data_IF_669461366016
#
_entry.id   IF_669461366016
#
_cell.length_a   1.000
_cell.length_b   1.000
_cell.length_c   1.000
_cell.angle_alpha   90.00
_cell.angle_beta   90.00
_cell.angle_gamma   90.00
#
_symmetry.space_group_name_H-M   'P 1'
#
loop_
_entity.id
_entity.type
_entity.pdbx_description
1 polymer ?
#
# COMPACT_ATOMS: atom_id res chain seq x y z
N UNK A 1 -12.92 -5.12 -67.83
CA UNK A 1 -12.91 -4.15 -66.70
C UNK A 1 -12.17 -5.23 -65.51
N UNK A 2 -10.95 -4.52 -65.51
CA UNK A 2 -10.22 -5.38 -64.51
C UNK A 2 -10.37 -5.09 -63.11
N UNK A 3 -10.53 -5.71 -61.74
CA UNK A 3 -10.92 -4.84 -60.74
C UNK A 3 -9.05 -4.59 -59.92
N UNK A 4 -9.51 -2.94 -59.28
CA UNK A 4 -8.38 -2.54 -59.10
C UNK A 4 -7.22 -2.99 -57.96
N UNK A 5 -6.39 -3.06 -57.89
CA UNK A 5 -5.21 -3.81 -56.88
C UNK A 5 -5.75 -2.51 -55.32
N UNK A 6 -5.71 -3.96 -54.86
CA UNK A 6 -6.07 -3.95 -53.66
C UNK A 6 -4.79 -3.40 -52.55
N UNK A 7 -4.97 -2.35 -52.24
CA UNK A 7 -3.69 -1.11 -51.49
C UNK A 7 -3.40 -2.46 -50.64
N UNK A 8 -1.73 -3.22 -50.77
CA UNK A 8 -1.10 -3.31 -49.44
C UNK A 8 -0.96 -2.93 -48.33
N UNK A 9 -1.87 -3.14 -47.37
CA UNK A 9 -1.24 -2.06 -45.56
C UNK A 9 0.06 -2.45 -45.82
N UNK A 10 0.90 -0.95 -45.95
CA UNK A 10 2.21 -1.12 -45.74
C UNK A 10 2.56 -1.45 -44.04
N UNK A 11 3.86 -1.55 -43.71
CA UNK A 11 4.13 -2.08 -42.32
C UNK A 11 3.49 -0.66 -41.75
N UNK A 12 2.93 -1.10 -40.28
CA UNK A 12 2.49 -0.04 -39.61
C UNK A 12 3.46 1.31 -39.51
N UNK A 13 2.98 2.35 -39.98
CA UNK A 13 3.65 3.66 -39.46
C UNK A 13 4.34 3.71 -37.75
N UNK A 14 5.72 3.79 -38.09
CA UNK A 14 6.58 3.99 -36.71
C UNK A 14 5.98 4.78 -35.70
N UNK A 15 5.74 6.10 -36.29
CA UNK A 15 5.03 6.83 -35.68
C UNK A 15 3.72 7.03 -34.68
N UNK A 16 2.81 6.36 -35.95
CA UNK A 16 1.74 5.92 -35.22
C UNK A 16 1.44 4.97 -34.27
N UNK A 17 2.88 3.89 -34.09
CA UNK A 17 3.10 3.03 -33.23
C UNK A 17 3.26 3.41 -32.05
N UNK A 18 4.54 4.45 -31.89
CA UNK A 18 4.79 4.84 -30.71
C UNK A 18 4.06 5.67 -30.66
N UNK A 19 3.30 6.82 -31.27
CA UNK A 19 1.84 7.48 -30.48
C UNK A 19 0.99 6.31 -29.83
N UNK A 20 0.78 5.21 -30.50
CA UNK A 20 -0.10 4.47 -29.67
C UNK A 20 0.61 3.41 -28.32
N UNK A 21 1.50 3.49 -28.20
CA UNK A 21 2.34 2.96 -26.98
C UNK A 21 2.53 4.65 -26.28
N UNK A 22 2.91 5.30 -26.18
CA UNK A 22 3.03 6.66 -25.41
C UNK A 22 1.36 6.60 -24.98
N UNK A 23 0.41 7.12 -25.67
CA UNK A 23 -0.97 7.07 -25.07
C UNK A 23 -1.63 5.64 -24.32
N UNK A 24 -1.51 4.74 -24.25
CA UNK A 24 -1.77 3.71 -23.91
C UNK A 24 -0.81 3.28 -22.73
N UNK A 25 0.66 3.88 -22.58
CA UNK A 25 1.06 3.69 -21.36
C UNK A 25 0.66 5.15 -20.53
N UNK A 26 0.20 6.44 -20.89
CA UNK A 26 0.28 7.08 -19.60
C UNK A 26 -1.23 7.04 -19.27
N UNK A 27 -1.94 6.40 -20.25
CA UNK A 27 -3.64 6.00 -19.73
C UNK A 27 -4.12 4.98 -18.47
N UNK A 28 -2.90 3.72 -18.96
CA UNK A 28 -3.50 2.41 -18.19
C UNK A 28 -2.17 2.22 -17.43
N UNK A 29 -0.83 2.20 -17.51
CA UNK A 29 0.15 1.57 -16.73
C UNK A 29 1.15 3.07 -15.90
N UNK A 30 0.16 3.91 -15.14
CA UNK A 30 0.89 4.59 -14.69
C UNK A 30 2.11 4.20 -13.23
N UNK A 31 1.47 2.72 -13.12
CA UNK A 31 2.10 2.18 -11.75
C UNK A 31 3.59 2.02 -12.63
N UNK A 32 3.70 1.18 -13.55
CA UNK A 32 4.75 0.59 -14.56
C UNK A 32 5.89 1.97 -14.48
N UNK A 33 5.17 2.88 -14.82
CA UNK A 33 6.44 4.63 -15.16
C UNK A 33 6.52 4.69 -13.66
N UNK A 34 5.72 4.64 -12.54
CA UNK A 34 6.50 4.85 -11.50
C UNK A 34 7.53 4.04 -10.70
N UNK A 35 7.44 2.87 -11.51
CA UNK A 35 8.04 1.62 -11.11
C UNK A 35 9.67 2.25 -11.83
N UNK A 36 9.78 2.30 -12.99
CA UNK A 36 10.84 2.90 -14.25
C UNK A 36 11.55 3.96 -13.23
N UNK A 37 10.97 5.08 -12.97
CA UNK A 37 11.16 5.98 -12.37
C UNK A 37 12.00 6.16 -11.27
N UNK A 38 11.63 5.21 -10.15
CA UNK A 38 11.83 4.62 -9.16
C UNK A 38 13.37 3.48 -9.02
N UNK A 39 13.46 2.61 -9.70
CA UNK A 39 14.42 2.00 -9.98
C UNK A 39 15.34 1.83 -10.64
N UNK A 40 14.99 2.96 -12.14
CA UNK A 40 16.12 3.18 -13.03
C UNK A 40 16.46 4.68 -13.24
N UNK A 41 15.80 5.71 -12.55
CA UNK A 41 15.96 6.99 -12.25
C UNK A 41 16.42 6.84 -11.08
N UNK A 42 16.43 6.35 -9.67
CA UNK A 42 16.18 6.64 -8.37
C UNK A 42 15.31 8.12 -7.87
N UNK A 43 14.48 8.30 -8.24
CA UNK A 43 13.28 9.32 -8.18
C UNK A 43 12.37 8.60 -7.09
N UNK A 44 12.59 9.10 -5.47
CA UNK A 44 11.81 9.17 -4.68
C UNK A 44 9.90 8.91 -4.98
N UNK A 45 9.54 7.93 -4.43
CA UNK A 45 7.96 7.75 -4.50
C UNK A 45 7.57 8.68 -4.73
N UNK A 46 7.34 10.26 -4.07
CA UNK A 46 6.47 11.18 -4.10
C UNK A 46 6.66 11.83 -5.51
N UNK A 47 8.10 11.93 -6.01
CA UNK A 47 7.62 12.60 -7.06
C UNK A 47 7.14 12.34 -8.16
N UNK A 48 7.28 10.47 -7.96
CA UNK A 48 6.35 9.52 -9.70
C UNK A 48 5.15 9.70 -9.87
N UNK A 49 4.09 10.35 -8.69
CA UNK A 49 3.18 10.35 -9.10
C UNK A 49 2.28 11.23 -10.22
N UNK A 50 3.55 11.84 -10.96
CA UNK A 50 2.49 12.69 -12.10
C UNK A 50 3.77 12.03 -13.41
N UNK A 51 4.12 10.79 -13.08
CA UNK A 51 4.80 9.81 -13.85
C UNK A 51 4.25 10.15 -15.39
N UNK A 52 5.12 10.43 -16.41
CA UNK A 52 4.14 10.20 -17.69
C UNK A 52 5.69 10.01 -18.72
N UNK A 53 5.20 9.09 -19.72
CA UNK A 53 5.98 8.34 -20.56
C UNK A 53 5.97 9.75 -21.84
N UNK A 54 7.11 10.29 -22.46
CA UNK A 54 7.21 11.18 -23.50
C UNK A 54 7.74 10.94 -24.57
N UNK A 55 8.35 9.57 -24.42
CA UNK A 55 8.93 9.37 -26.09
C UNK A 55 9.41 8.03 -25.60
N UNK A 56 9.00 7.19 -26.44
CA UNK A 56 10.14 5.72 -27.00
C UNK A 56 10.79 5.35 -28.33
N UNK A 57 11.91 4.72 -27.88
CA UNK A 57 12.45 4.47 -29.21
C UNK A 57 13.35 2.79 -29.23
N UNK A 58 13.80 2.50 -30.16
CA UNK A 58 14.52 1.52 -29.98
C UNK A 58 15.28 0.74 -28.74
N UNK A 59 16.29 2.05 -28.27
CA UNK A 59 17.25 1.95 -27.91
C UNK A 59 16.43 2.74 -26.04
N UNK A 60 15.76 3.43 -26.18
CA UNK A 60 15.28 4.01 -24.95
C UNK A 60 13.83 4.22 -24.81
N UNK A 61 13.50 4.72 -23.60
CA UNK A 61 12.49 5.75 -23.15
C UNK A 61 12.78 6.95 -22.63
N UNK A 62 11.63 7.96 -22.74
CA UNK A 62 11.87 9.15 -22.41
C UNK A 62 11.01 9.14 -21.15
N UNK A 63 10.94 9.35 -19.81
CA UNK A 63 10.00 9.80 -18.48
C UNK A 63 10.08 11.09 -18.29
N UNK A 64 8.78 11.61 -17.90
CA UNK A 64 9.10 12.73 -16.81
C UNK A 64 8.11 12.63 -15.25
N UNK A 65 8.92 13.26 -14.33
CA UNK A 65 8.29 12.94 -13.05
C UNK A 65 8.32 14.52 -12.96
N UNK A 66 8.25 14.92 -11.32
CA UNK A 66 8.31 15.99 -10.32
C UNK A 66 9.44 16.54 -10.26
N UNK A 67 10.58 15.46 -11.15
CA UNK A 67 11.95 16.14 -10.88
C UNK A 67 12.38 16.30 -12.59
N UNK A 68 11.80 16.43 -13.16
CA UNK A 68 12.33 16.69 -14.64
C UNK A 68 12.01 15.55 -15.27
N UNK A 69 12.74 15.63 -16.57
CA UNK A 69 12.69 14.83 -17.86
C UNK A 69 13.96 13.59 -17.34
N UNK A 70 13.65 12.41 -17.52
CA UNK A 70 14.60 11.06 -17.62
C UNK A 70 14.64 10.21 -18.63
N UNK A 71 16.00 9.89 -19.17
CA UNK A 71 16.19 8.88 -20.09
C UNK A 71 16.21 7.40 -19.61
N UNK A 72 15.90 6.60 -20.16
CA UNK A 72 15.81 4.78 -19.42
C UNK A 72 16.46 3.95 -20.25
N UNK A 73 17.54 3.69 -20.79
CA UNK A 73 18.12 2.94 -21.82
C UNK A 73 17.37 1.68 -21.78
N UNK A 74 17.11 0.75 -23.13
CA UNK A 74 16.75 -0.56 -23.02
C UNK A 74 17.95 -1.40 -23.01
N UNK A 75 18.45 -2.46 -22.29
CA UNK A 75 19.59 -3.27 -22.24
C UNK A 75 18.28 -4.81 -22.45
N UNK A 76 19.10 -5.42 -23.45
CA UNK A 76 19.52 -5.13 -24.52
C UNK A 76 18.54 -4.14 -25.56
N UNK A 77 18.92 -3.52 -26.78
CA UNK A 77 17.93 -2.61 -27.60
C UNK A 77 17.24 -3.26 -28.33
N UNK A 78 15.62 -2.53 -28.62
CA UNK A 78 14.83 -3.49 -29.19
C UNK A 78 14.98 -3.72 -30.36
N UNK A 79 14.89 -4.60 -31.25
CA UNK A 79 15.25 -4.49 -32.85
C UNK A 79 14.03 -3.82 -33.85
N UNK A 80 12.78 -3.58 -32.95
CA UNK A 80 11.45 -3.00 -33.90
C UNK A 80 10.61 -2.43 -32.23
N UNK A 81 10.12 -1.46 -32.40
CA UNK A 81 8.81 -0.72 -31.77
C UNK A 81 7.59 -2.59 -31.57
N UNK A 82 7.97 -3.09 -32.39
CA UNK A 82 7.02 -4.22 -32.04
C UNK A 82 7.03 -4.94 -30.71
N UNK A 83 8.72 -5.14 -30.31
CA UNK A 83 9.11 -6.04 -29.08
C UNK A 83 8.81 -4.86 -27.85
N UNK A 84 8.12 -3.43 -28.60
CA UNK A 84 8.15 -2.70 -26.88
C UNK A 84 6.77 -2.92 -26.04
N UNK A 85 5.88 -3.96 -26.25
CA UNK A 85 4.69 -4.46 -25.56
C UNK A 85 5.81 -5.38 -24.45
N UNK A 86 6.46 -6.69 -24.87
CA UNK A 86 7.57 -7.27 -24.68
C UNK A 86 8.22 -6.96 -23.41
N UNK A 87 9.05 -5.58 -23.95
CA UNK A 87 10.33 -5.83 -23.33
C UNK A 87 9.82 -4.16 -22.32
N UNK A 88 8.88 -3.57 -22.09
CA UNK A 88 8.18 -2.70 -21.22
C UNK A 88 7.80 -3.94 -20.01
N UNK A 89 7.14 -4.97 -20.19
CA UNK A 89 6.31 -6.28 -19.07
C UNK A 89 7.41 -6.44 -18.88
N UNK A 90 8.81 -6.83 -19.66
CA UNK A 90 9.67 -7.73 -18.34
C UNK A 90 10.67 -6.86 -17.80
N UNK A 91 10.51 -5.08 -17.95
CA UNK A 91 10.85 -4.37 -17.33
C UNK A 91 10.04 -3.68 -16.12
N UNK A 92 8.78 -4.14 -16.14
CA UNK A 92 8.08 -3.52 -15.57
C UNK A 92 8.13 -4.67 -14.24
N UNK A 93 8.26 -6.27 -14.72
CA UNK A 93 8.51 -7.34 -13.35
C UNK A 93 9.73 -6.68 -12.88
N UNK A 94 11.03 -7.03 -13.53
CA UNK A 94 11.99 -6.85 -12.86
C UNK A 94 12.47 -5.42 -12.11
N UNK A 95 11.30 -4.35 -11.79
CA UNK A 95 11.43 -3.34 -11.20
C UNK A 95 10.55 -3.97 -9.87
N UNK A 96 9.35 -4.57 -10.11
CA UNK A 96 8.92 -4.73 -8.76
C UNK A 96 9.74 -6.19 -7.59
N UNK A 97 10.25 -6.67 -8.41
CA UNK A 97 11.29 -7.77 -8.03
C UNK A 97 12.10 -6.45 -7.38
N UNK A 98 12.91 -6.20 -7.95
CA UNK A 98 14.33 -5.16 -7.15
C UNK A 98 13.59 -4.48 -6.20
N UNK A 99 12.87 -3.76 -6.24
CA UNK A 99 11.90 -2.64 -5.56
C UNK A 99 11.34 -2.92 -4.12
N UNK A 100 11.26 -4.84 -4.23
CA UNK A 100 10.24 -5.70 -3.50
C UNK A 100 8.98 -5.17 -2.99
N UNK A 101 8.24 -4.52 -4.33
CA UNK A 101 7.34 -4.18 -4.63
C UNK A 101 6.05 -5.28 -5.14
N UNK A 102 4.80 -5.32 -4.66
CA UNK A 102 3.71 -6.00 -5.31
C UNK A 102 3.07 -5.01 -6.20
N UNK A 103 2.41 -5.82 -7.61
CA UNK A 103 1.84 -5.58 -8.60
C UNK A 103 0.03 -4.95 -8.11
N UNK A 104 -0.11 -5.02 -6.78
CA UNK A 104 -1.21 -4.59 -6.18
C UNK A 104 -1.09 -3.29 -5.47
N UNK A 105 -2.23 -2.88 -5.76
CA UNK A 105 -2.44 -1.13 -5.03
C UNK A 105 -3.37 -1.20 -4.33
N UNK A 106 -3.13 -0.77 -3.12
CA UNK A 106 -4.28 -0.50 -2.30
C UNK A 106 -4.49 0.84 -1.84
N UNK A 107 -5.15 1.29 -2.73
CA UNK A 107 -5.80 2.48 -2.36
C UNK A 107 -7.02 3.18 -1.64
N UNK A 108 -7.94 2.32 -0.73
CA UNK A 108 -8.93 1.97 0.16
C UNK A 108 -8.73 1.55 0.88
N UNK A 109 -9.38 1.81 2.15
CA UNK A 109 -9.48 1.31 3.59
C UNK A 109 -10.79 1.15 3.71
N UNK A 110 -11.35 -0.13 4.37
CA UNK A 110 -12.80 -0.27 4.40
C UNK A 110 -12.50 -1.19 6.08
N UNK A 111 -13.49 -0.38 7.01
CA UNK A 111 -13.62 -1.05 8.24
C UNK A 111 -13.51 -2.54 8.43
N UNK A 112 -12.55 -3.41 9.41
CA UNK A 112 -12.39 -4.55 9.76
C UNK A 112 -14.29 -4.99 10.18
N UNK A 113 -14.97 -6.58 9.44
CA UNK A 113 -15.96 -7.28 9.40
C UNK A 113 -15.78 -7.82 10.82
N UNK A 114 -16.49 -7.57 11.56
CA UNK A 114 -17.25 -8.45 12.89
C UNK A 114 -16.57 -7.94 13.98
N UNK A 115 -17.30 -8.74 15.12
CA UNK A 115 -17.32 -7.37 16.27
C UNK A 115 -16.19 -7.47 17.20
N UNK A 116 -14.78 -8.76 17.27
CA UNK A 116 -13.88 -8.65 17.30
C UNK A 116 -13.04 -7.79 17.82
N UNK A 117 -12.68 -7.01 16.34
CA UNK A 117 -11.81 -5.92 16.39
C UNK A 117 -12.24 -4.96 17.04
N UNK A 118 -13.48 -4.42 17.15
CA UNK A 118 -13.77 -3.18 18.21
C UNK A 118 -13.80 -3.56 19.50
N UNK A 119 -13.81 -4.86 20.13
CA UNK A 119 -13.94 -5.11 21.54
C UNK A 119 -12.42 -4.94 22.00
N UNK A 120 -11.50 -5.49 21.28
CA UNK A 120 -10.52 -5.33 21.28
C UNK A 120 -9.73 -4.18 21.14
N UNK A 121 -9.94 -3.05 20.18
CA UNK A 121 -9.45 -1.90 20.01
C UNK A 121 -10.37 -0.57 20.88
N UNK A 122 -11.68 -1.38 21.51
CA UNK A 122 -12.09 -0.46 22.72
C UNK A 122 -11.24 -0.35 24.26
N UNK A 123 -10.73 -2.22 24.32
CA UNK A 123 -10.14 -2.19 25.32
C UNK A 123 -8.74 -2.19 25.64
N UNK A 124 -8.31 -1.37 24.05
CA UNK A 124 -6.61 -0.84 24.17
C UNK A 124 -6.90 0.65 24.71
N UNK A 125 -7.85 1.35 23.73
CA UNK A 125 -8.66 2.50 24.19
C UNK A 125 -8.52 2.93 25.63
N UNK A 126 -9.57 2.11 26.46
CA UNK A 126 -9.72 1.94 27.76
C UNK A 126 -8.57 1.86 28.54
N UNK A 127 -7.84 0.69 28.19
CA UNK A 127 -6.31 0.69 29.05
C UNK A 127 -5.83 2.04 28.64
N UNK A 128 -5.34 2.45 27.73
CA UNK A 128 -4.17 3.58 27.33
C UNK A 128 -5.21 5.00 27.74
N UNK A 129 -6.29 5.52 28.40
CA UNK A 129 -6.68 5.82 28.74
C UNK A 129 -7.07 5.87 30.48
N UNK A 130 -6.94 5.01 31.29
CA UNK A 130 -6.99 4.81 32.66
C UNK A 130 -5.89 4.19 33.18
N UNK A 131 -5.30 3.65 32.27
CA UNK A 131 -3.41 3.33 33.51
C UNK A 131 -3.05 4.46 33.13
N UNK A 132 -2.71 5.58 32.90
CA UNK A 132 -1.86 6.86 33.15
C UNK A 132 -2.04 7.25 34.87
N UNK A 133 -3.74 6.85 34.81
CA UNK A 133 -4.46 7.15 36.49
C UNK A 133 -4.60 6.09 37.20
N UNK A 134 -3.01 5.46 37.39
CA UNK A 134 -2.96 4.03 37.74
C UNK A 134 -3.81 4.19 39.57
N UNK A 135 -3.62 5.55 40.21
CA UNK A 135 -3.80 5.48 41.24
C UNK A 135 -5.58 5.74 41.34
N UNK A 136 -6.29 6.11 40.20
CA UNK A 136 -7.55 6.33 40.32
C UNK A 136 -8.15 4.56 40.10
N UNK A 137 -7.17 3.44 39.89
CA UNK A 137 -7.66 2.14 40.14
C UNK A 137 -8.11 1.66 41.18
N UNK A 138 -7.96 2.15 42.38
CA UNK A 138 -7.54 2.00 43.71
C UNK A 138 -9.32 1.99 44.12
N UNK A 139 -9.55 1.64 45.30
CA UNK A 139 -10.97 1.52 46.22
C UNK A 139 -11.19 3.06 46.26
N UNK A 140 -10.17 3.48 47.25
CA UNK A 140 -10.09 4.52 48.07
C UNK A 140 -10.44 5.88 47.17
N UNK A 141 -10.20 5.76 46.09
CA UNK A 141 -10.34 6.58 44.77
C UNK A 141 -11.45 7.23 44.68
N UNK A 142 -12.73 6.34 44.65
CA UNK A 142 -14.14 6.58 44.39
C UNK A 142 -14.25 6.75 42.98
N UNK A 143 -13.10 6.87 42.17
CA UNK A 143 -13.33 7.44 40.71
C UNK A 143 -14.27 6.80 39.60
N UNK A 144 -14.37 7.20 38.77
CA UNK A 144 -14.90 6.33 37.69
C UNK A 144 -14.14 5.35 37.02
N UNK A 145 -13.03 5.22 37.02
CA UNK A 145 -11.70 4.37 36.82
C UNK A 145 -12.54 2.97 37.44
N UNK A 146 -12.09 3.36 38.87
CA UNK A 146 -11.85 2.06 39.59
C UNK A 146 -13.28 1.34 39.37
N UNK A 147 -14.43 2.27 39.21
CA UNK A 147 -16.03 1.59 38.77
C UNK A 147 -16.05 0.64 37.58
N UNK A 148 -15.21 1.20 36.60
CA UNK A 148 -15.14 0.86 35.44
C UNK A 148 -14.37 -0.78 35.63
N UNK A 149 -13.40 -0.89 36.06
CA UNK A 149 -12.42 -1.99 36.64
C UNK A 149 -12.44 -2.64 37.61
N UNK A 150 -13.80 -2.41 38.38
CA UNK A 150 -14.30 -3.20 39.09
C UNK A 150 -15.62 -3.92 38.72
N UNK A 151 -16.04 -3.53 37.36
CA UNK A 151 -17.43 -3.67 37.09
C UNK A 151 -18.91 -3.27 37.81
N UNK A 152 -18.40 -1.91 38.66
CA UNK A 152 -19.71 -1.48 39.46
C UNK A 152 -19.26 -2.10 40.97
N UNK A 153 -18.10 -2.56 41.33
CA UNK A 153 -17.80 -2.93 42.64
C UNK A 153 -18.44 -4.59 42.13
N UNK A 154 -18.40 -5.18 41.09
CA UNK A 154 -19.51 -6.46 41.39
C UNK A 154 -18.02 -7.86 41.03
N UNK A 155 -16.81 -7.15 40.90
CA UNK A 155 -15.29 -8.08 40.85
C UNK A 155 -14.70 -6.86 41.27
N UNK A 156 -14.14 -6.22 42.25
CA UNK A 156 -12.94 -5.46 43.38
C UNK A 156 -11.95 -6.11 42.67
N UNK A 157 -11.69 -7.32 42.44
CA UNK A 157 -10.36 -7.88 42.04
C UNK A 157 -10.01 -7.75 41.02
N UNK A 158 -10.56 -7.36 40.07
CA UNK A 158 -10.00 -7.19 38.56
C UNK A 158 -9.58 -5.75 38.32
N UNK A 159 -10.05 -4.76 39.37
CA UNK A 159 -9.48 -2.99 39.55
C UNK A 159 -8.30 -3.40 40.59
N UNK A 160 -7.87 -4.57 41.22
CA UNK A 160 -6.81 -4.71 41.88
C UNK A 160 -5.85 -5.34 41.35
N UNK A 161 -6.13 -6.28 40.24
CA UNK A 161 -5.30 -7.01 39.39
C UNK A 161 -4.64 -5.38 38.37
N UNK A 162 -5.34 -5.00 37.92
CA UNK A 162 -5.21 -4.10 36.71
C UNK A 162 -4.44 -2.77 37.29
N UNK A 163 -4.47 -2.54 38.77
CA UNK A 163 -3.80 -1.74 39.30
C UNK A 163 -2.22 -1.95 39.79
N UNK A 164 -1.91 -3.78 39.75
CA UNK A 164 -0.88 -4.23 39.87
C UNK A 164 0.18 -4.25 38.51
N UNK A 165 -1.09 -4.97 37.57
CA UNK A 165 -0.33 -4.56 36.03
C UNK A 165 0.14 -3.62 35.45
N UNK A 166 -0.88 -2.62 35.54
CA UNK A 166 -0.96 -1.46 34.70
C UNK A 166 0.51 -0.85 33.89
N UNK A 167 1.49 -0.59 34.91
CA UNK A 167 2.88 -0.21 34.33
C UNK A 167 3.66 -1.16 33.20
N UNK A 168 3.28 -2.58 33.37
CA UNK A 168 3.51 -3.59 32.58
C UNK A 168 2.79 -3.72 31.25
N UNK A 169 1.32 -3.99 31.37
CA UNK A 169 0.85 -3.51 30.55
C UNK A 169 0.51 -2.48 29.59
N UNK A 170 0.95 -1.47 29.93
CA UNK A 170 0.99 -0.07 29.29
C UNK A 170 2.23 -0.11 28.51
N UNK A 171 3.30 -0.50 29.27
CA UNK A 171 4.49 -0.49 28.51
C UNK A 171 4.40 -1.31 27.06
N UNK A 172 4.01 -2.72 27.38
CA UNK A 172 3.89 -3.63 26.34
C UNK A 172 2.98 -3.02 25.50
N UNK A 173 1.70 -2.73 25.77
CA UNK A 173 0.96 -2.03 24.63
C UNK A 173 1.53 -1.13 23.97
N UNK A 174 2.40 -0.12 24.30
CA UNK A 174 2.85 0.88 23.28
C UNK A 174 4.26 0.06 22.23
N UNK A 175 5.02 -0.70 22.79
CA UNK A 175 6.07 -1.50 22.17
C UNK A 175 5.53 -2.42 21.21
N UNK A 176 4.62 -2.92 21.63
CA UNK A 176 4.06 -4.07 20.83
C UNK A 176 3.62 -3.14 19.65
N UNK A 177 2.83 -1.97 20.11
CA UNK A 177 1.56 -1.46 18.58
C UNK A 177 2.59 -0.51 17.85
N UNK A 178 3.61 -0.28 18.79
CA UNK A 178 4.18 0.92 18.10
C UNK A 178 5.46 0.24 17.21
N UNK A 179 5.86 -1.14 17.57
CA UNK A 179 6.81 -2.07 16.63
C UNK A 179 5.92 -2.64 15.54
N UNK A 180 4.87 -3.26 15.79
CA UNK A 180 3.77 -3.49 15.11
C UNK A 180 3.57 -2.23 13.25
N UNK A 181 3.23 -1.06 14.20
CA UNK A 181 2.85 -0.23 13.43
C UNK A 181 4.20 0.40 12.39
N UNK A 182 5.58 -0.10 12.63
CA UNK A 182 6.57 0.33 11.68
C UNK A 182 6.72 -0.79 11.22
N UNK A 183 6.16 -2.11 11.31
CA UNK A 183 6.84 -2.97 10.62
C UNK A 183 5.51 -3.27 9.17
N UNK A 184 4.49 -2.57 9.84
CA UNK A 184 3.15 -2.42 9.05
C UNK A 184 3.23 -1.85 7.64
N UNK A 185 4.15 -0.28 7.90
CA UNK A 185 4.16 0.89 7.29
C UNK A 185 5.26 0.18 5.96
N UNK A 186 6.47 -0.29 6.96
CA UNK A 186 7.77 -0.14 5.95
C UNK A 186 7.76 -1.66 5.45
N UNK A 187 6.69 -2.28 5.57
CA UNK A 187 6.30 -4.00 4.97
C UNK A 187 5.54 -3.83 3.74
N UNK A 188 4.38 -4.03 4.73
CA UNK A 188 2.88 -4.57 3.65
C UNK A 188 2.28 -3.36 3.01
N UNK A 189 2.42 -1.83 3.88
CA UNK A 189 1.58 -0.34 3.08
C UNK A 189 2.52 -0.32 2.23
N UNK A 190 4.11 -0.04 2.72
CA UNK A 190 5.29 0.18 1.34
C UNK A 190 5.04 -0.86 -0.01
N UNK A 191 4.99 -2.07 0.46
CA UNK A 191 5.25 -2.78 -0.52
C UNK A 191 3.54 -3.07 -1.53
N UNK A 192 2.70 -2.58 -0.97
CA UNK A 192 1.27 -2.61 -1.97
C UNK A 192 0.81 -1.36 -1.91
N UNK A 193 1.62 -0.39 -2.24
CA UNK A 193 1.35 0.85 -2.77
C UNK A 193 0.68 1.85 -1.97
N UNK A 194 0.49 1.70 -0.38
CA UNK A 194 -0.45 2.36 -0.23
C UNK A 194 0.84 3.68 0.43
N UNK A 195 0.17 4.93 -0.33
CA UNK A 195 1.02 6.37 -0.15
C UNK A 195 1.13 7.00 1.30
N UNK A 196 2.51 6.72 1.75
CA UNK A 196 2.51 7.09 3.13
C UNK A 196 2.26 8.85 3.24
N UNK A 197 1.47 8.93 4.10
CA UNK A 197 0.61 10.36 4.98
C UNK A 197 -0.92 10.46 4.33
N UNK A 198 -0.68 9.55 3.24
CA UNK A 198 -2.10 9.27 2.73
C UNK A 198 -3.67 9.69 3.79
N UNK A 199 -4.36 9.59 3.39
CA UNK A 199 -5.75 9.08 4.65
C UNK A 199 -5.71 7.53 4.49
N UNK A 200 -5.39 6.69 3.37
CA UNK A 200 -5.37 5.76 3.62
C UNK A 200 -4.55 4.78 4.13
N UNK A 201 -3.56 5.62 4.29
CA UNK A 201 -1.79 5.18 5.13
C UNK A 201 -2.68 5.39 6.73
N UNK A 202 -2.84 6.57 7.00
CA UNK A 202 -3.38 7.08 8.38
C UNK A 202 -4.13 6.32 9.26
N UNK A 203 -5.31 5.63 8.40
CA UNK A 203 -6.53 4.54 8.49
C UNK A 203 -5.67 3.36 8.71
N UNK A 204 -5.05 2.56 8.06
CA UNK A 204 -4.29 1.27 8.69
C UNK A 204 -3.40 1.54 9.84
N UNK A 205 -2.76 2.48 9.95
CA UNK A 205 -1.81 3.05 11.35
C UNK A 205 -2.94 2.82 12.33
N UNK A 206 -3.81 3.66 12.58
CA UNK A 206 -5.02 3.71 13.36
C UNK A 206 -5.54 2.39 13.55
N UNK A 207 -5.99 1.82 12.85
CA UNK A 207 -6.33 0.47 12.92
C UNK A 207 -5.12 -0.41 13.43
N UNK A 208 -4.38 -0.38 13.31
CA UNK A 208 -2.81 -1.19 13.38
C UNK A 208 -2.37 -0.70 14.98
N UNK A 209 -2.67 0.58 15.53
CA UNK A 209 -2.58 1.09 16.63
C UNK A 209 -3.75 0.32 17.81
N UNK A 210 -4.98 0.40 17.19
CA UNK A 210 -5.76 -0.25 18.10
C UNK A 210 -6.08 -1.93 18.68
N UNK A 211 -5.35 -2.71 17.02
CA UNK A 211 -6.09 -3.69 17.03
C UNK A 211 -4.65 -4.68 17.40
N UNK A 212 -3.46 -4.38 16.63
CA UNK A 212 -1.95 -5.30 16.81
C UNK A 212 -2.20 -5.48 15.48
N UNK A 213 -1.63 -6.82 15.44
CA UNK A 213 -1.77 -7.97 14.44
C UNK A 213 -3.00 -8.21 14.24
N UNK A 214 -3.74 -8.12 14.89
CA UNK A 214 -5.26 -8.09 13.38
C UNK A 214 -5.29 -7.17 12.55
N UNK A 215 -4.74 -5.83 12.56
CA UNK A 215 -4.80 -4.97 11.13
C UNK A 215 -3.73 -5.98 10.17
N UNK A 216 -2.87 -6.47 10.55
CA UNK A 216 -1.95 -7.28 9.11
C UNK A 216 -2.88 -8.75 8.78
N UNK A 217 -3.69 -8.82 9.61
CA UNK A 217 -4.98 -9.90 8.38
C UNK A 217 -5.83 -9.48 8.20
N UNK A 218 -6.59 -8.18 8.84
CA UNK A 218 -7.34 -7.59 7.72
C UNK A 218 -6.63 -7.04 6.52
N UNK A 219 -5.09 -6.78 6.26
CA UNK A 219 -4.90 -6.08 5.42
C UNK A 219 -4.67 -6.94 4.58
N UNK A 220 -3.91 -8.11 4.81
CA UNK A 220 -3.39 -9.52 3.84
C UNK A 220 -4.79 -10.28 3.22
N UNK A 221 -5.83 -9.78 3.99
CA UNK A 221 -7.44 -10.31 3.69
C UNK A 221 -7.70 -8.87 2.63
N UNK A 222 -7.45 -8.05 2.53
CA UNK A 222 -7.79 -7.07 1.36
C UNK A 222 -6.66 -7.36 -0.12
N UNK A 223 -5.67 -7.16 0.49
CA UNK A 223 -4.56 -7.53 -0.51
C UNK A 223 -5.08 -8.99 -1.41
N UNK A 224 -5.41 -9.97 -0.61
CA UNK A 224 -5.87 -11.45 -1.36
C UNK A 224 -7.52 -10.80 -2.16
N UNK A 225 -8.04 -9.90 -1.50
CA UNK A 225 -9.25 -10.16 -2.25
C UNK A 225 -8.97 -9.01 -3.77
N UNK A 226 -8.20 -8.10 -3.56
CA UNK A 226 -7.84 -7.50 -4.64
C UNK A 226 -6.98 -8.25 -5.47
N UNK A 227 -6.55 -9.27 -5.50
CA UNK A 227 -5.50 -10.36 -5.82
C UNK A 227 -6.57 -11.06 -6.98
N UNK A 228 -7.77 -11.74 -6.34
CA UNK A 228 -9.13 -12.67 -6.76
C UNK A 228 -9.00 -11.82 -8.06
N UNK A 229 -9.81 -10.40 -7.92
CA UNK A 229 -10.11 -9.74 -8.70
C UNK A 229 -9.67 -9.51 -9.79
N UNK A 230 -8.20 -9.13 -9.57
CA UNK A 230 -7.20 -8.90 -10.51
C UNK A 230 -7.09 -10.04 -11.62
N UNK A 231 -7.10 -11.35 -10.65
CA UNK A 231 -7.06 -12.71 -11.81
C UNK A 231 -8.34 -13.15 -12.68
N UNK A 232 -9.63 -12.61 -11.76
CA UNK A 232 -10.87 -12.47 -12.53
C UNK A 232 -11.00 -12.05 -13.88
N UNK A 233 -10.55 -10.62 -13.56
CA UNK A 233 -10.29 -9.76 -14.47
C UNK A 233 -9.30 -10.44 -15.74
N UNK A 234 -8.28 -10.65 -15.78
CA UNK A 234 -7.25 -11.34 -17.00
C UNK A 234 -7.86 -12.83 -17.11
N UNK A 235 -8.90 -13.41 -17.04
CA UNK A 235 -9.52 -14.69 -17.80
C UNK A 235 -11.36 -14.33 -18.54
N UNK A 236 -11.16 -12.95 -18.67
CA UNK A 236 -12.55 -12.34 -19.02
C UNK A 236 -11.75 -11.56 -20.36
#
# INVERSE_FOLDING_TARGET
MAPPPTAARGAPDAAAMKSRIITHMNADHQLSLRLYLQHYCHVPSSGTAQASLEDITTEHIILNSSFGRHVVPFEPPMKSLMEGREKLVAMHQHCLKELDLSDIVIDSYHPPSGVFPYVLGALVVLICTTFPFRDNLRPESRSLIYDIWSVGGLVPGLAWLSYQLAPAVQAFIYIAHGVEMLVLARGRLRRHWVETFSRTWWLWLGECSLVGYSAFQHFDRTVKAKEDAKGGKAQH
#
